data_IF_455532731205
#
_entry.id   IF_455532731205
#
_cell.length_a   1.000
_cell.length_b   1.000
_cell.length_c   1.000
_cell.angle_alpha   90.00
_cell.angle_beta   90.00
_cell.angle_gamma   90.00
#
_symmetry.space_group_name_H-M   'P 1'
#
loop_
_entity.id
_entity.type
_entity.pdbx_description
1 polymer ?
#
# COMPACT_ATOMS: atom_id res chain seq x y z
N UNK A 1 49.20 -24.49 30.57
CA UNK A 1 47.77 -25.46 30.95
C UNK A 1 46.39 -24.67 30.90
N UNK A 2 45.69 -25.36 29.68
CA UNK A 2 44.33 -24.72 29.30
C UNK A 2 43.41 -24.88 29.75
N UNK A 3 42.39 -23.46 30.21
CA UNK A 3 41.33 -23.65 31.08
C UNK A 3 39.98 -24.18 30.14
N UNK A 4 39.22 -25.16 31.05
CA UNK A 4 37.96 -25.41 30.30
C UNK A 4 36.71 -24.86 29.98
N UNK A 5 36.42 -24.98 29.23
CA UNK A 5 34.91 -25.33 29.00
C UNK A 5 33.94 -23.91 28.67
N UNK A 6 34.13 -23.35 27.66
CA UNK A 6 32.98 -22.69 27.38
C UNK A 6 32.05 -23.63 26.66
N UNK A 7 30.81 -23.61 27.45
CA UNK A 7 29.53 -24.37 27.35
C UNK A 7 28.85 -23.38 26.14
N UNK A 8 28.68 -24.13 24.67
CA UNK A 8 27.49 -23.29 23.61
C UNK A 8 26.23 -22.75 24.40
N UNK A 9 25.76 -21.92 24.38
CA UNK A 9 24.57 -20.97 24.84
C UNK A 9 23.92 -20.75 23.58
N UNK A 10 23.13 -21.67 22.69
CA UNK A 10 22.89 -21.30 21.27
C UNK A 10 21.18 -20.38 21.67
N UNK A 11 21.33 -19.16 21.98
CA UNK A 11 19.97 -18.29 22.32
C UNK A 11 20.75 -17.59 20.60
N UNK A 12 19.88 -18.39 19.81
CA UNK A 12 19.16 -17.37 18.40
C UNK A 12 18.94 -15.92 18.59
N UNK A 13 18.96 -15.22 18.41
CA UNK A 13 18.32 -13.64 18.62
C UNK A 13 17.49 -13.34 17.41
N UNK A 14 16.05 -13.50 18.07
CA UNK A 14 14.77 -13.62 17.31
C UNK A 14 15.37 -12.59 16.47
N UNK A 15 14.63 -12.28 15.22
CA UNK A 15 14.62 -10.62 14.57
C UNK A 15 13.57 -10.06 15.20
N UNK A 16 13.43 -8.63 15.24
CA UNK A 16 12.60 -7.95 15.72
C UNK A 16 11.74 -7.51 14.98
N UNK A 17 10.57 -8.31 14.77
CA UNK A 17 8.95 -8.48 13.96
C UNK A 17 8.39 -6.27 13.41
N UNK A 18 8.95 -6.74 12.65
CA UNK A 18 8.10 -4.80 12.24
C UNK A 18 6.33 -4.36 12.78
N UNK A 19 6.66 -3.29 13.36
CA UNK A 19 5.42 -2.90 14.28
C UNK A 19 3.88 -3.22 13.81
N UNK A 20 3.90 -3.61 12.31
CA UNK A 20 2.60 -3.61 11.57
C UNK A 20 1.84 -5.33 12.11
N UNK A 21 2.99 -6.23 12.32
CA UNK A 21 2.54 -7.88 12.75
C UNK A 21 1.92 -7.72 13.65
N UNK A 22 1.08 -6.67 14.34
CA UNK A 22 0.35 -6.91 15.86
C UNK A 22 -1.08 -7.14 15.67
N UNK A 23 -1.59 -7.88 14.62
CA UNK A 23 -3.20 -8.45 14.80
C UNK A 23 -3.34 -10.18 14.28
N UNK A 24 -3.33 -11.10 15.04
CA UNK A 24 -4.03 -12.23 14.93
C UNK A 24 -2.90 -12.96 15.06
N UNK A 25 -2.88 -13.54 16.16
CA UNK A 25 -1.57 -14.53 16.99
C UNK A 25 -2.82 -16.04 16.68
N UNK A 26 -2.76 -16.55 15.77
CA UNK A 26 -3.26 -18.03 15.28
C UNK A 26 -2.34 -19.15 15.94
N UNK A 27 -2.66 -19.56 17.28
CA UNK A 27 -2.00 -20.49 18.09
C UNK A 27 -2.31 -21.94 17.08
N UNK A 28 -0.94 -22.77 16.72
CA UNK A 28 -0.57 -23.88 15.94
C UNK A 28 -0.62 -23.97 14.72
N UNK A 29 0.29 -23.57 14.02
CA UNK A 29 0.70 -24.15 12.65
C UNK A 29 1.97 -23.98 12.43
N UNK A 30 2.92 -25.25 12.52
CA UNK A 30 3.94 -25.24 11.99
C UNK A 30 4.55 -25.04 10.43
N UNK A 31 4.06 -23.80 10.20
CA UNK A 31 4.41 -23.01 9.20
C UNK A 31 5.80 -22.28 8.48
N UNK A 32 6.57 -23.24 8.10
CA UNK A 32 8.12 -22.86 7.29
C UNK A 32 7.48 -21.65 6.17
N UNK A 33 6.08 -22.25 5.71
CA UNK A 33 5.59 -21.38 4.60
C UNK A 33 4.80 -19.82 4.39
N UNK A 34 5.12 -19.33 6.17
CA UNK A 34 5.39 -18.10 6.10
C UNK A 34 6.18 -16.82 5.58
N UNK A 35 7.47 -17.42 5.38
CA UNK A 35 7.65 -16.74 4.89
C UNK A 35 8.52 -16.36 3.72
N UNK A 36 7.79 -18.20 3.03
CA UNK A 36 7.43 -17.66 1.24
C UNK A 36 6.47 -16.88 0.94
N UNK A 37 4.84 -16.87 1.50
CA UNK A 37 4.01 -16.43 1.22
C UNK A 37 4.39 -14.74 1.44
N UNK A 38 4.80 -14.30 2.87
CA UNK A 38 5.00 -12.85 3.03
C UNK A 38 6.23 -12.17 1.59
N UNK A 39 6.86 -12.92 1.51
CA UNK A 39 7.70 -12.98 0.22
C UNK A 39 7.39 -13.02 -1.28
N UNK A 40 6.75 -13.94 -1.42
CA UNK A 40 6.16 -13.72 -3.16
C UNK A 40 4.41 -13.09 -3.02
N UNK A 41 3.25 -12.38 -2.17
CA UNK A 41 2.32 -11.73 -2.46
C UNK A 41 2.75 -10.20 -2.97
N UNK A 42 2.56 -9.96 -4.15
CA UNK A 42 2.69 -8.39 -4.38
C UNK A 42 1.88 -7.42 -3.08
N UNK A 43 3.47 -6.76 -2.70
CA UNK A 43 2.62 -5.50 -1.61
C UNK A 43 1.54 -5.16 -2.42
N UNK A 44 0.54 -5.12 -1.48
CA UNK A 44 -0.84 -4.87 -1.75
C UNK A 44 -0.62 -2.73 -2.04
N UNK A 45 -0.47 -1.99 -3.14
CA UNK A 45 0.01 -0.70 -3.30
C UNK A 45 -1.62 -0.49 -3.23
N UNK A 46 -1.80 0.93 -2.01
CA UNK A 46 -2.40 1.77 -1.74
C UNK A 46 -2.20 3.33 -2.64
N UNK A 47 -3.35 3.98 -3.06
CA UNK A 47 -2.83 5.18 -3.41
C UNK A 47 -4.23 5.89 -3.34
N UNK A 48 -3.56 7.43 -3.22
CA UNK A 48 -4.66 8.23 -2.39
C UNK A 48 -5.21 8.82 -3.95
N UNK A 49 -6.65 8.89 -3.92
CA UNK A 49 -7.22 9.64 -5.10
C UNK A 49 -8.26 10.58 -4.62
N UNK A 50 -8.07 12.36 -5.04
CA UNK A 50 -8.89 13.35 -5.11
C UNK A 50 -9.58 12.93 -6.34
N UNK A 51 -10.63 13.03 -5.46
CA UNK A 51 -12.08 13.34 -6.67
C UNK A 51 -12.83 14.56 -6.41
N UNK A 52 -13.10 14.93 -7.77
CA UNK A 52 -13.75 16.25 -7.85
C UNK A 52 -15.29 16.08 -8.43
N UNK A 53 -16.18 17.31 -8.35
CA UNK A 53 -17.47 16.81 -9.19
C UNK A 53 -17.57 18.20 -10.28
N UNK A 54 -17.38 17.75 -11.47
CA UNK A 54 -17.80 18.78 -12.41
C UNK A 54 -18.95 19.53 -12.32
N UNK A 55 -19.24 21.08 -12.20
CA UNK A 55 -20.62 21.32 -11.79
C UNK A 55 -21.61 21.63 -13.34
N UNK A 56 -20.52 21.40 -14.25
CA UNK A 56 -21.80 21.55 -15.61
C UNK A 56 -22.49 20.13 -15.64
N UNK A 57 -21.59 18.99 -16.03
CA UNK A 57 -21.95 17.75 -16.25
C UNK A 57 -22.63 16.86 -15.01
N UNK A 58 -21.92 17.20 -14.22
CA UNK A 58 -22.54 16.69 -12.56
C UNK A 58 -21.85 15.28 -12.64
N UNK A 59 -20.84 15.06 -13.29
CA UNK A 59 -19.70 13.63 -13.30
C UNK A 59 -18.85 13.99 -12.06
N UNK A 60 -18.20 12.58 -11.71
CA UNK A 60 -17.02 12.80 -11.17
C UNK A 60 -16.06 12.60 -11.55
N UNK A 61 -15.07 13.35 -11.32
CA UNK A 61 -13.58 13.08 -11.88
C UNK A 61 -12.70 13.02 -11.10
N UNK A 62 -11.73 11.92 -11.08
CA UNK A 62 -10.92 11.38 -9.69
C UNK A 62 -9.32 11.29 -10.50
N UNK A 63 -8.49 11.40 -9.50
CA UNK A 63 -6.81 11.33 -10.00
C UNK A 63 -6.41 10.76 -8.88
N UNK A 64 -5.11 10.16 -9.02
CA UNK A 64 -3.79 10.22 -8.25
C UNK A 64 -2.58 11.31 -8.56
N UNK A 65 -2.78 11.98 -7.61
CA UNK A 65 -1.37 12.85 -7.26
C UNK A 65 -0.21 12.19 -7.49
N UNK A 66 0.90 13.32 -7.98
CA UNK A 66 2.02 12.47 -8.69
C UNK A 66 1.84 11.22 -9.99
N UNK A 67 0.73 10.58 -9.79
CA UNK A 67 0.84 9.58 -10.61
C UNK A 67 0.67 9.81 -12.58
N UNK A 68 1.63 9.55 -13.44
CA UNK A 68 1.30 10.60 -14.43
C UNK A 68 0.44 9.73 -14.79
N UNK A 69 -1.44 10.19 -15.93
CA UNK A 69 -1.91 9.36 -16.76
C UNK A 69 -2.97 8.47 -16.35
N UNK A 70 -2.96 8.40 -14.28
CA UNK A 70 -4.04 7.93 -13.29
C UNK A 70 -5.34 8.96 -13.27
N UNK A 71 -5.85 9.62 -14.05
CA UNK A 71 -7.04 9.85 -14.06
C UNK A 71 -8.59 9.08 -14.69
N UNK A 72 -9.54 9.14 -14.21
CA UNK A 72 -10.89 9.04 -14.36
C UNK A 72 -12.20 9.82 -14.46
N UNK A 73 -13.38 9.32 -15.00
CA UNK A 73 -14.45 10.10 -14.41
C UNK A 73 -15.34 8.71 -14.43
N UNK A 74 -16.39 9.28 -13.91
CA UNK A 74 -18.26 8.26 -13.52
C UNK A 74 -19.22 9.17 -13.85
N UNK A 75 -20.44 7.88 -13.64
CA UNK A 75 -21.51 8.83 -13.83
C UNK A 75 -21.70 9.55 -12.24
N UNK A 76 -21.28 10.66 -11.56
CA UNK A 76 -21.96 11.06 -10.30
C UNK A 76 -21.94 10.22 -9.03
N UNK A 77 -21.36 8.74 -9.06
CA UNK A 77 -21.04 7.81 -8.07
C UNK A 77 -19.31 7.49 -7.85
N UNK A 78 -19.31 7.97 -6.14
CA UNK A 78 -17.83 7.69 -5.94
C UNK A 78 -17.34 6.31 -6.47
N UNK A 79 -18.09 5.02 -6.37
CA UNK A 79 -16.89 3.77 -6.60
C UNK A 79 -16.71 3.43 -7.77
N UNK A 80 -17.76 4.07 -8.82
CA UNK A 80 -17.74 4.11 -10.23
C UNK A 80 -16.47 4.55 -10.79
N UNK A 81 -15.92 5.92 -10.12
CA UNK A 81 -14.80 6.59 -9.93
C UNK A 81 -13.68 5.89 -9.41
N UNK A 82 -14.05 5.00 -8.50
CA UNK A 82 -12.57 3.98 -8.12
C UNK A 82 -12.56 2.85 -8.21
N UNK A 83 -13.61 2.34 -8.91
CA UNK A 83 -13.22 0.71 -9.87
C UNK A 83 -13.02 1.85 -11.48
N UNK A 84 -12.86 2.64 -11.96
CA UNK A 84 -11.88 3.21 -12.88
C UNK A 84 -10.95 3.36 -12.86
N UNK A 85 -10.80 3.78 -11.75
CA UNK A 85 -9.17 4.57 -11.80
C UNK A 85 -8.42 2.95 -10.90
N UNK A 86 -8.89 2.10 -10.16
CA UNK A 86 -8.28 0.77 -10.48
C UNK A 86 -8.32 -0.01 -11.35
N UNK A 87 -8.65 0.08 -12.66
CA UNK A 87 -8.47 -0.52 -13.58
C UNK A 87 -7.44 0.64 -14.78
N UNK A 88 -7.31 1.41 -14.55
CA UNK A 88 -6.14 2.54 -15.02
C UNK A 88 -5.38 2.32 -14.44
N UNK A 89 -5.24 2.39 -13.34
CA UNK A 89 -3.84 2.25 -12.75
C UNK A 89 -3.23 0.82 -12.85
N UNK A 90 -4.30 -0.39 -13.21
CA UNK A 90 -3.40 -1.69 -13.41
C UNK A 90 -2.76 -1.51 -14.74
N UNK A 91 -3.63 -1.35 -15.62
CA UNK A 91 -3.02 -1.03 -16.89
C UNK A 91 -1.35 -0.07 -17.15
N UNK A 92 -1.53 1.14 -16.26
CA UNK A 92 -0.29 1.55 -16.10
C UNK A 92 0.82 1.35 -15.04
N UNK A 93 0.56 0.09 -14.40
CA UNK A 93 1.69 -0.72 -13.81
C UNK A 93 1.77 -2.18 -14.63
N UNK A 94 1.35 -1.95 -15.87
CA UNK A 94 1.94 -3.11 -16.87
C UNK A 94 3.02 -2.66 -17.44
N UNK A 95 3.20 -1.61 -17.90
CA UNK A 95 4.50 -1.40 -18.27
C UNK A 95 5.57 -1.20 -17.03
N UNK A 96 5.44 -1.37 -15.56
CA UNK A 96 6.50 -1.33 -14.69
C UNK A 96 6.00 -0.41 -13.53
N UNK A 97 6.86 -0.30 -12.60
CA UNK A 97 6.24 1.00 -11.47
C UNK A 97 6.72 2.10 -11.70
N UNK A 98 5.81 2.86 -11.65
CA UNK A 98 5.82 4.20 -12.35
C UNK A 98 6.48 5.34 -10.88
N UNK A 99 7.37 6.14 -12.04
CA UNK A 99 7.95 6.79 -10.95
C UNK A 99 6.87 8.03 -10.02
N UNK A 100 6.39 8.64 -8.86
CA UNK A 100 5.52 9.22 -8.73
C UNK A 100 6.47 10.80 -8.85
N UNK A 101 5.46 11.73 -9.66
CA UNK A 101 6.12 13.21 -9.61
C UNK A 101 5.61 13.97 -8.75
N UNK A 102 4.96 13.79 -7.25
CA UNK A 102 4.79 13.63 -6.04
C UNK A 102 4.42 13.01 -5.17
N UNK A 103 4.35 13.59 -3.89
CA UNK A 103 3.93 13.02 -2.66
C UNK A 103 2.39 13.72 -2.13
N UNK A 104 1.52 12.63 -2.44
CA UNK A 104 0.25 13.35 -1.40
C UNK A 104 0.65 13.73 -0.18
N UNK A 105 0.21 14.75 0.51
CA UNK A 105 0.52 15.12 1.89
C UNK A 105 -1.08 14.98 2.83
N UNK A 106 -1.98 15.57 1.55
CA UNK A 106 -3.38 15.21 1.93
C UNK A 106 -4.38 16.84 1.57
N UNK A 107 -5.17 17.07 2.14
CA UNK A 107 -6.04 18.23 2.04
C UNK A 107 -6.51 19.16 3.01
N UNK A 108 -6.88 20.29 3.05
CA UNK A 108 -6.62 21.31 4.19
C UNK A 108 -8.08 22.57 3.61
N UNK A 109 -9.29 22.37 4.43
CA UNK A 109 -9.79 23.18 4.53
C UNK A 109 -9.51 24.03 4.41
N UNK A 110 -9.46 25.92 3.44
CA UNK A 110 -9.16 26.73 4.17
C UNK A 110 -10.46 27.97 4.21
N UNK A 111 -10.87 28.61 5.18
CA UNK A 111 -12.05 29.00 5.02
C UNK A 111 -11.82 31.16 4.72
N UNK A 112 -12.14 31.55 4.10
CA UNK A 112 -12.27 32.97 3.67
C UNK A 112 -13.69 33.45 4.00
N UNK A 113 -13.28 35.11 4.27
CA UNK A 113 -14.56 36.11 4.40
C UNK A 113 -14.75 37.03 3.47
#
# INVERSE_FOLDING_TARGET
MPNPTLKRDGVKRRPLAPRWASAVAYRGASNDNYIFRAILEPAMKVYSAVIERCPQTGLFVGFVPGFPGAHSQGGGALDEVNHNLRNVIAMLLEDGEPMLESEFVGVQNVAVA
#
